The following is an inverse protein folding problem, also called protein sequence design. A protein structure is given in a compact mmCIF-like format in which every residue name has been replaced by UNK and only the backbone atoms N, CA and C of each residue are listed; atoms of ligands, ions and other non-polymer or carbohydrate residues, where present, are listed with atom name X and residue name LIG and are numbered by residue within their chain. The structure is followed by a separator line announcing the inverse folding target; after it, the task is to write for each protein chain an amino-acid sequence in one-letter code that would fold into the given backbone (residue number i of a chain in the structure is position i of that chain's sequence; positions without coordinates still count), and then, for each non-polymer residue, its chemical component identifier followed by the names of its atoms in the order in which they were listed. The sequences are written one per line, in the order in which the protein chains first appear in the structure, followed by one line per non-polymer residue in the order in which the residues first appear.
data_IF_646611882464
#
_entry.id   IF_646611882464
#
_cell.length_a   1.000
_cell.length_b   1.000
_cell.length_c   1.000
_cell.angle_alpha   90.00
_cell.angle_beta   90.00
_cell.angle_gamma   90.00
#
_symmetry.space_group_name_H-M   'P 1'
#
loop_
_entity.id
_entity.type
_entity.pdbx_description
1 polymer ?
#
# COMPACT_ATOMS: atom_id res chain seq x y z
N UNK A 1 -21.06 11.75 -26.94
CA UNK A 1 -20.32 11.61 -25.55
C UNK A 1 -20.22 10.66 -24.58
N UNK A 2 -21.24 9.29 -24.69
CA UNK A 2 -21.08 8.12 -24.12
C UNK A 2 -20.26 7.22 -25.52
N UNK A 3 -20.15 7.56 -26.83
CA UNK A 3 -19.38 6.51 -27.01
C UNK A 3 -17.81 6.91 -27.44
N UNK A 4 -17.55 8.01 -26.83
CA UNK A 4 -16.09 8.40 -26.76
C UNK A 4 -15.73 7.63 -25.47
N UNK A 5 -16.51 7.51 -24.65
CA UNK A 5 -15.90 6.87 -23.02
C UNK A 5 -15.74 5.41 -23.62
N UNK A 6 -16.98 5.02 -24.29
CA UNK A 6 -17.00 3.38 -24.85
C UNK A 6 -16.03 2.98 -25.63
N UNK A 7 -15.30 3.92 -26.43
CA UNK A 7 -13.89 3.56 -27.33
C UNK A 7 -12.75 3.97 -26.61
N UNK A 8 -13.03 4.53 -25.75
CA UNK A 8 -11.50 4.52 -24.21
C UNK A 8 -11.36 3.47 -23.50
N UNK A 9 -12.63 2.91 -23.00
CA UNK A 9 -12.16 1.50 -22.80
C UNK A 9 -12.01 0.71 -22.89
N UNK A 10 -11.79 0.37 -24.53
CA UNK A 10 -11.77 -0.45 -25.80
C UNK A 10 -10.28 -0.99 -25.86
N UNK A 11 -9.03 -0.12 -25.08
CA UNK A 11 -8.01 -0.43 -25.10
C UNK A 11 -7.62 -1.02 -23.55
N UNK A 12 -7.94 -2.56 -23.87
CA UNK A 12 -7.02 -4.03 -23.15
C UNK A 12 -6.67 -3.68 -22.05
N UNK A 13 -7.18 -4.26 -21.08
CA UNK A 13 -6.67 -5.58 -20.50
C UNK A 13 -7.64 -6.73 -20.25
N UNK A 14 -6.90 -7.22 -21.25
CA UNK A 14 -7.03 -8.26 -21.14
C UNK A 14 -6.98 -8.98 -19.72
N UNK A 15 -7.72 -9.22 -18.85
CA UNK A 15 -7.89 -9.93 -17.82
C UNK A 15 -7.17 -11.37 -18.35
N UNK A 16 -5.55 -11.73 -18.54
CA UNK A 16 -4.85 -12.80 -18.34
C UNK A 16 -5.13 -13.13 -16.88
N UNK A 17 -6.23 -13.26 -16.20
CA UNK A 17 -6.00 -14.46 -15.43
C UNK A 17 -4.47 -15.73 -16.01
N UNK A 18 -3.54 -14.90 -15.35
CA UNK A 18 -2.13 -15.43 -15.04
C UNK A 18 -2.94 -17.07 -14.27
N UNK A 19 -3.04 -17.98 -14.77
CA UNK A 19 -2.77 -19.30 -14.03
C UNK A 19 -1.64 -19.53 -13.89
N UNK A 20 -1.36 -19.74 -12.75
CA UNK A 20 0.10 -20.28 -12.58
C UNK A 20 -0.52 -21.69 -12.31
N UNK A 21 0.10 -22.05 -13.24
CA UNK A 21 -0.18 -23.39 -13.20
C UNK A 21 0.68 -24.24 -12.75
N UNK A 22 0.53 -24.37 -11.15
CA UNK A 22 1.38 -25.12 -9.96
C UNK A 22 1.45 -24.60 -8.87
N UNK A 23 0.53 -24.07 -8.46
CA UNK A 23 -0.27 -24.16 -6.91
C UNK A 23 -1.31 -25.17 -7.31
N UNK A 24 -1.47 -26.25 -6.35
CA UNK A 24 -2.00 -27.14 -6.29
C UNK A 24 -2.95 -27.00 -4.57
N UNK A 25 -4.51 -27.31 -4.64
CA UNK A 25 -4.88 -27.71 -2.91
C UNK A 25 -4.05 -28.60 -2.19
N UNK A 26 -3.84 -28.60 -0.75
CA UNK A 26 -3.61 -29.59 -0.05
C UNK A 26 -4.58 -31.02 -0.05
N UNK A 27 -4.13 -31.38 -0.80
CA UNK A 27 -4.93 -32.77 -0.02
C UNK A 27 -4.17 -34.17 0.53
N UNK A 28 -3.27 -33.43 1.47
CA UNK A 28 -2.38 -34.47 2.00
C UNK A 28 -3.22 -34.67 3.86
N UNK A 29 -3.85 -35.32 4.74
CA UNK A 29 -4.45 -34.99 5.75
C UNK A 29 -3.91 -34.97 6.80
N UNK A 30 -2.53 -35.18 6.98
CA UNK A 30 -1.49 -34.61 7.69
C UNK A 30 -1.47 -33.10 8.07
N UNK A 31 -1.96 -32.66 6.76
CA UNK A 31 -1.25 -31.20 6.30
C UNK A 31 -2.52 -29.75 5.93
N UNK A 32 -3.38 -30.66 6.14
CA UNK A 32 -4.80 -30.30 5.62
C UNK A 32 -5.11 -28.78 6.27
N UNK A 33 -4.92 -29.35 7.50
CA UNK A 33 -6.00 -28.46 8.88
C UNK A 33 -4.47 -27.72 9.46
N UNK A 34 -3.65 -26.81 9.02
CA UNK A 34 -2.74 -25.91 9.41
C UNK A 34 -3.74 -24.36 9.22
N UNK A 35 -3.07 -23.59 9.93
CA UNK A 35 -3.92 -22.60 10.37
C UNK A 35 -3.44 -21.11 8.92
N UNK A 36 -2.44 -21.60 8.64
CA UNK A 36 -1.24 -20.63 7.92
C UNK A 36 -1.65 -20.53 6.69
N UNK A 37 -2.31 -21.62 5.67
CA UNK A 37 -2.24 -22.05 4.49
C UNK A 37 -2.59 -23.06 4.15
N UNK A 38 -3.05 -23.04 2.71
CA UNK A 38 -4.47 -24.22 2.14
C UNK A 38 -3.94 -24.52 0.57
N UNK A 39 -2.94 -23.91 0.40
CA UNK A 39 -2.28 -24.34 -1.00
C UNK A 39 -0.76 -24.58 -1.20
N UNK A 40 0.21 -25.38 -2.19
CA UNK A 40 1.03 -26.19 -2.07
C UNK A 40 1.76 -26.01 -3.33
N UNK A 41 2.99 -26.18 -3.37
CA UNK A 41 3.81 -25.90 -4.78
C UNK A 41 4.60 -27.39 -4.93
N UNK A 42 4.70 -28.15 -6.28
CA UNK A 42 5.36 -29.46 -6.47
C UNK A 42 6.51 -28.85 -7.61
N UNK A 43 8.06 -29.29 -7.77
CA UNK A 43 8.20 -30.53 -6.29
C UNK A 43 8.63 -29.93 -5.28
N UNK A 44 8.50 -30.85 -4.25
CA UNK A 44 8.89 -30.43 -3.05
C UNK A 44 10.53 -30.30 -2.64
N UNK A 45 10.70 -29.94 -1.02
CA UNK A 45 12.12 -29.47 -0.98
C UNK A 45 12.87 -31.49 -0.76
N UNK A 46 12.10 -32.12 -0.62
CA UNK A 46 12.54 -33.53 -0.82
C UNK A 46 12.32 -33.89 -1.66
N UNK A 47 12.04 -33.37 -2.87
CA UNK A 47 12.05 -33.77 -4.78
C UNK A 47 11.08 -35.00 -5.18
N UNK A 48 9.76 -34.85 -4.21
CA UNK A 48 8.56 -35.64 -4.54
C UNK A 48 8.10 -34.53 -5.63
N UNK A 49 7.89 -35.12 -6.88
CA UNK A 49 6.87 -34.60 -7.99
C UNK A 49 5.06 -34.31 -7.53
N UNK A 50 4.98 -34.95 -6.59
CA UNK A 50 3.26 -34.97 -6.69
C UNK A 50 3.20 -34.88 -5.50
N UNK A 51 1.67 -34.73 -4.78
CA UNK A 51 1.31 -34.82 -3.16
C UNK A 51 1.15 -36.29 -3.16
N UNK A 52 1.20 -37.29 -4.29
CA UNK A 52 0.69 -38.51 -3.92
C UNK A 52 2.04 -38.98 -3.35
N UNK A 53 2.69 -39.07 -3.78
CA UNK A 53 4.51 -39.23 -3.69
C UNK A 53 5.02 -38.87 -2.47
N UNK A 54 4.81 -37.55 -2.02
CA UNK A 54 4.91 -36.91 -0.66
C UNK A 54 4.06 -37.47 0.45
N UNK A 55 2.70 -37.84 0.27
CA UNK A 55 1.87 -38.51 0.85
C UNK A 55 2.40 -39.96 1.13
N UNK A 56 2.70 -40.41 0.62
CA UNK A 56 3.44 -41.76 1.02
C UNK A 56 4.77 -41.89 2.11
N UNK A 57 5.20 -40.86 1.34
CA UNK A 57 6.68 -40.95 2.47
C UNK A 57 6.36 -40.24 3.94
N UNK A 58 5.52 -39.21 4.01
CA UNK A 58 4.91 -38.41 5.32
C UNK A 58 4.03 -39.33 6.00
N UNK A 59 3.43 -40.73 5.97
CA UNK A 59 2.61 -41.02 6.56
C UNK A 59 3.16 -42.07 8.01
N UNK A 60 4.54 -42.34 7.74
CA UNK A 60 4.98 -43.16 9.30
C UNK A 60 5.17 -42.30 10.17
N UNK A 61 5.26 -40.98 9.76
CA UNK A 61 5.04 -39.38 10.75
C UNK A 61 4.06 -39.35 11.77
N UNK A 62 2.68 -39.71 10.68
CA UNK A 62 1.48 -39.69 11.83
C UNK A 62 1.60 -39.95 13.25
N UNK A 63 1.62 -41.26 13.12
CA UNK A 63 1.81 -41.25 15.04
C UNK A 63 2.26 -40.60 15.96
N UNK A 64 3.54 -40.12 15.58
CA UNK A 64 4.57 -39.18 16.50
C UNK A 64 3.97 -37.91 16.25
N UNK A 65 3.18 -37.24 15.05
CA UNK A 65 2.38 -36.16 15.48
C UNK A 65 1.50 -36.30 16.80
N UNK A 66 0.77 -37.06 16.49
CA UNK A 66 -0.15 -37.54 17.49
C UNK A 66 0.31 -37.32 18.92
N UNK A 67 1.39 -37.34 19.17
CA UNK A 67 2.20 -38.11 20.63
C UNK A 67 2.65 -36.27 20.94
N UNK A 68 2.39 -35.13 20.43
CA UNK A 68 2.84 -33.90 20.53
C UNK A 68 4.23 -33.54 21.07
N UNK A 69 5.04 -34.79 21.03
CA UNK A 69 6.71 -34.54 21.36
C UNK A 69 7.10 -33.01 20.74
N UNK A 70 5.98 -32.44 20.09
CA UNK A 70 7.04 -30.49 19.93
C UNK A 70 5.43 -30.36 19.31
N UNK A 71 5.17 -28.61 19.94
CA UNK A 71 4.05 -27.90 19.08
C UNK A 71 4.48 -27.92 17.45
N UNK A 72 5.73 -27.81 17.19
CA UNK A 72 6.21 -27.03 16.20
C UNK A 72 6.94 -28.47 15.22
N UNK A 73 6.16 -29.69 14.96
CA UNK A 73 6.72 -31.02 14.39
C UNK A 73 6.18 -31.12 13.29
N UNK A 74 4.74 -30.79 13.69
CA UNK A 74 3.91 -30.90 12.64
C UNK A 74 3.81 -29.85 11.40
N UNK A 75 4.23 -28.67 11.73
CA UNK A 75 4.61 -27.72 11.07
C UNK A 75 5.58 -27.69 10.13
N UNK A 76 6.90 -28.21 10.48
CA UNK A 76 7.93 -28.67 10.23
C UNK A 76 8.37 -29.91 8.94
N UNK A 77 7.51 -30.85 9.65
CA UNK A 77 6.62 -31.78 8.56
C UNK A 77 6.10 -31.41 7.31
N UNK A 78 5.26 -30.72 7.76
CA UNK A 78 4.15 -30.11 6.40
C UNK A 78 5.22 -29.19 5.47
N UNK A 79 6.10 -28.68 5.81
CA UNK A 79 6.54 -27.07 5.31
C UNK A 79 7.99 -28.21 4.14
N UNK A 80 8.65 -29.09 4.87
CA UNK A 80 9.57 -29.65 3.85
C UNK A 80 8.19 -30.72 2.77
N UNK A 81 7.14 -31.83 3.15
CA UNK A 81 6.56 -32.10 1.98
C UNK A 81 5.50 -31.53 1.60
N UNK A 82 4.83 -30.53 2.44
CA UNK A 82 3.51 -29.73 1.59
C UNK A 82 4.14 -28.50 1.43
N UNK A 83 5.40 -27.39 1.09
CA UNK A 83 5.78 -26.07 1.02
C UNK A 83 4.84 -24.95 0.70
N UNK A 84 4.34 -24.11 1.59
CA UNK A 84 3.65 -23.04 0.91
C UNK A 84 3.64 -22.41 -0.50
N UNK A 85 2.81 -22.19 -1.19
CA UNK A 85 2.63 -21.87 -2.88
C UNK A 85 2.84 -20.46 -2.40
N UNK A 86 4.17 -19.83 -3.16
CA UNK A 86 4.28 -18.42 -3.44
C UNK A 86 3.97 -17.82 -4.55
N UNK A 87 4.15 -16.98 -4.74
CA UNK A 87 5.00 -16.66 -6.58
C UNK A 87 6.21 -16.88 -6.85
N UNK A 88 6.79 -17.63 -6.52
CA UNK A 88 8.33 -18.02 -6.57
C UNK A 88 7.90 -19.73 -7.31
N UNK A 89 8.90 -19.75 -8.39
CA UNK A 89 8.69 -20.78 -8.78
C UNK A 89 9.29 -22.44 -7.99
N UNK A 90 10.11 -21.69 -6.99
CA UNK A 90 10.51 -23.06 -6.14
C UNK A 90 10.09 -23.13 -4.53
N UNK A 91 10.27 -23.83 -4.01
CA UNK A 91 9.45 -23.79 -2.80
C UNK A 91 10.45 -23.53 -1.60
N UNK A 92 9.96 -22.81 -1.06
CA UNK A 92 10.97 -21.78 0.63
C UNK A 92 11.06 -23.08 1.43
N UNK A 93 12.39 -22.95 1.47
CA UNK A 93 12.77 -24.07 3.11
C UNK A 93 12.35 -23.35 4.35
N UNK A 94 11.80 -24.43 5.47
CA UNK A 94 11.84 -23.87 6.91
C UNK A 94 13.00 -23.08 7.68
N UNK A 95 12.73 -22.48 8.42
CA UNK A 95 13.81 -21.98 9.22
C UNK A 95 14.38 -22.83 10.61
N UNK A 96 15.62 -22.87 10.77
CA UNK A 96 16.58 -23.54 11.30
C UNK A 96 15.77 -23.50 13.20
N UNK A 97 15.34 -22.29 13.49
CA UNK A 97 14.66 -22.24 14.45
C UNK A 97 13.59 -23.39 14.47
N UNK A 98 12.38 -23.21 14.02
CA UNK A 98 11.19 -24.00 13.50
C UNK A 98 12.04 -25.90 13.19
N UNK A 99 12.93 -25.85 12.77
CA UNK A 99 13.44 -27.26 12.40
C UNK A 99 14.37 -27.70 14.05
N UNK A 100 15.19 -26.71 14.71
CA UNK A 100 15.95 -27.25 15.81
C UNK A 100 15.14 -27.66 17.19
N UNK A 101 13.58 -26.69 16.99
CA UNK A 101 12.44 -26.99 17.92
C UNK A 101 11.98 -28.49 17.98
N UNK A 102 11.72 -28.60 16.31
CA UNK A 102 11.03 -29.96 16.29
C UNK A 102 12.10 -30.93 16.63
N UNK A 103 13.08 -30.90 16.28
CA UNK A 103 14.53 -31.76 17.03
C UNK A 103 14.27 -32.29 17.93
N UNK A 104 14.66 -31.21 18.68
CA UNK A 104 14.77 -31.32 20.36
C UNK A 104 13.69 -31.70 20.74
N UNK A 105 12.62 -31.72 20.46
CA UNK A 105 11.45 -32.52 21.30
C UNK A 105 11.12 -33.83 20.38
N UNK A 106 11.29 -34.46 19.42
CA UNK A 106 10.59 -35.27 18.71
C UNK A 106 12.17 -36.37 18.42
N UNK A 107 13.62 -36.17 18.34
CA UNK A 107 14.32 -36.71 17.61
C UNK A 107 14.41 -38.04 18.50
N UNK A 108 14.31 -38.24 20.02
CA UNK A 108 14.50 -39.03 20.46
C UNK A 108 13.04 -40.46 20.47
N UNK A 109 12.25 -39.76 20.27
CA UNK A 109 10.71 -40.50 19.77
C UNK A 109 10.85 -41.06 18.43
N UNK A 110 11.39 -40.26 17.57
CA UNK A 110 11.82 -40.95 16.39
C UNK A 110 12.40 -42.14 16.45
N UNK A 111 13.61 -42.06 17.28
CA UNK A 111 14.61 -43.46 16.97
C UNK A 111 13.67 -44.65 17.50
N UNK A 112 13.08 -44.21 18.79
CA UNK A 112 11.91 -45.30 19.41
C UNK A 112 10.92 -46.23 18.15
N UNK A 113 10.19 -44.94 17.30
CA UNK A 113 9.92 -45.44 16.36
C UNK A 113 10.86 -46.02 14.67
N UNK A 114 11.58 -46.58 14.78
CA UNK A 114 12.74 -46.91 13.88
C UNK A 114 12.84 -45.80 12.85
N UNK A 115 12.80 -44.40 12.86
CA UNK A 115 12.52 -43.11 11.77
C UNK A 115 13.49 -41.96 12.08
N UNK A 116 15.03 -42.91 12.19
CA UNK A 116 16.08 -41.60 12.55
C UNK A 116 16.44 -40.76 11.74
N UNK A 117 16.49 -39.42 12.24
CA UNK A 117 16.62 -37.95 11.85
C UNK A 117 17.60 -38.41 10.97
N UNK A 118 17.03 -38.41 9.43
CA UNK A 118 17.95 -38.35 8.33
C UNK A 118 18.52 -37.02 7.91
N UNK A 119 19.27 -36.98 6.91
CA UNK A 119 19.61 -36.08 6.16
C UNK A 119 19.28 -34.92 5.67
N UNK A 120 17.96 -35.38 5.00
CA UNK A 120 16.83 -35.14 4.50
C UNK A 120 16.08 -33.94 5.28
N UNK A 121 16.51 -34.17 6.76
CA UNK A 121 15.70 -33.15 8.10
C UNK A 121 17.08 -32.36 8.71
N UNK A 122 18.19 -32.11 8.63
CA UNK A 122 19.56 -32.05 8.73
C UNK A 122 19.23 -30.09 8.79
N UNK A 123 19.21 -30.19 10.28
CA UNK A 123 19.07 -28.85 10.29
C UNK A 123 20.14 -27.00 9.70
N UNK A 124 21.18 -28.09 9.39
CA UNK A 124 22.52 -27.67 9.23
C UNK A 124 22.47 -26.51 7.75
N UNK A 125 21.67 -27.43 7.38
CA UNK A 125 21.43 -26.58 5.98
C UNK A 125 20.39 -25.35 5.53
N UNK A 126 20.08 -25.46 6.47
CA UNK A 126 18.45 -24.54 6.93
C UNK A 126 18.65 -23.08 6.97
N UNK A 127 18.45 -21.59 6.69
CA UNK A 127 18.58 -20.52 7.17
C UNK A 127 18.28 -20.47 8.52
N UNK A 128 18.92 -19.51 8.99
CA UNK A 128 18.76 -19.36 10.43
C UNK A 128 17.73 -18.75 10.44
N UNK A 129 17.06 -18.19 11.34
CA UNK A 129 16.03 -17.68 11.50
C UNK A 129 16.37 -15.98 11.21
N UNK A 130 16.06 -15.10 10.83
CA UNK A 130 16.79 -13.78 10.17
C UNK A 130 16.36 -13.82 11.54
N UNK A 131 18.44 -13.42 12.34
CA UNK A 131 18.54 -12.83 13.64
C UNK A 131 18.23 -11.47 13.32
N UNK A 132 16.45 -11.21 13.47
CA UNK A 132 16.56 -9.98 14.60
C UNK A 132 17.62 -9.87 15.57
N UNK A 133 18.82 -8.73 15.44
CA UNK A 133 20.02 -8.58 16.34
C UNK A 133 18.98 -8.13 17.34
N UNK A 134 19.13 -9.28 18.12
CA UNK A 134 18.12 -8.85 20.06
C UNK A 134 19.43 -9.86 20.36
N UNK A 135 20.25 -8.92 20.51
CA UNK A 135 20.82 -8.72 22.04
C UNK A 135 20.09 -8.53 23.22
N UNK A 136 19.74 -9.78 24.14
CA UNK A 136 18.71 -9.80 24.84
C UNK A 136 19.52 -8.51 26.24
N UNK A 137 18.61 -7.63 26.14
CA UNK A 137 18.17 -7.46 27.57
C UNK A 137 16.33 -7.30 27.69
N UNK A 138 15.74 -7.82 28.82
CA UNK A 138 14.89 -7.60 29.89
C UNK A 138 14.01 -6.74 29.18
N UNK A 139 13.24 -7.32 28.82
CA UNK A 139 11.77 -6.03 29.17
C UNK A 139 10.78 -5.16 28.33
N UNK A 140 10.86 -5.33 26.81
CA UNK A 140 9.68 -4.68 26.38
C UNK A 140 10.18 -5.10 24.45
N UNK A 141 9.42 -5.49 23.56
CA UNK A 141 9.86 -6.02 22.42
C UNK A 141 9.66 -4.81 21.86
N UNK A 142 10.83 -3.65 21.46
CA UNK A 142 10.91 -2.48 21.15
C UNK A 142 11.65 -2.77 19.77
N UNK A 143 10.97 -2.37 18.52
CA UNK A 143 11.30 -2.50 17.20
C UNK A 143 12.55 -1.75 17.06
N UNK A 144 13.74 -2.13 16.66
CA UNK A 144 14.91 -1.09 16.04
C UNK A 144 14.67 -1.71 14.38
N UNK A 145 15.36 -0.30 14.21
CA UNK A 145 15.12 0.42 12.97
C UNK A 145 16.18 -0.38 11.51
N UNK A 146 16.16 -1.32 10.95
CA UNK A 146 16.91 -1.98 9.99
C UNK A 146 18.07 -0.63 9.41
N UNK A 147 19.18 -1.39 8.78
CA UNK A 147 20.29 -0.35 8.70
C UNK A 147 19.71 -0.33 7.09
N UNK A 148 18.84 -0.84 6.56
CA UNK A 148 18.60 -0.74 4.86
C UNK A 148 17.69 0.44 5.04
N UNK A 149 16.70 1.27 6.04
CA UNK A 149 16.09 1.55 6.15
C UNK A 149 16.45 2.93 7.14
N UNK A 150 17.36 3.39 7.74
CA UNK A 150 17.73 4.10 8.63
C UNK A 150 17.82 5.34 7.97
N UNK A 151 17.40 6.24 8.42
CA UNK A 151 17.58 7.79 7.87
C UNK A 151 18.43 8.78 8.67
N UNK A 152 18.95 10.07 7.86
CA UNK A 152 19.93 10.77 8.56
C UNK A 152 18.95 11.63 9.66
N UNK A 153 19.37 11.70 11.10
CA UNK A 153 18.89 12.68 12.08
C UNK A 153 18.29 13.76 11.85
N UNK A 154 18.80 14.92 10.87
CA UNK A 154 18.10 16.05 10.33
C UNK A 154 17.11 15.92 9.71
N UNK A 155 16.05 14.81 9.49
CA UNK A 155 14.64 14.77 8.45
C UNK A 155 13.80 14.56 9.24
N UNK A 156 14.00 14.13 10.62
CA UNK A 156 13.04 13.84 11.55
C UNK A 156 12.21 12.90 11.14
N UNK A 157 12.30 11.62 10.52
CA UNK A 157 11.43 10.87 10.20
C UNK A 157 10.93 9.88 11.37
N UNK A 158 9.86 9.31 11.35
CA UNK A 158 9.17 8.14 12.09
C UNK A 158 8.30 7.09 11.84
N UNK A 159 8.85 6.53 11.86
CA UNK A 159 8.05 5.18 11.38
C UNK A 159 7.23 4.45 12.83
N UNK A 160 6.17 4.47 12.34
CA UNK A 160 5.20 4.16 13.62
C UNK A 160 4.16 3.13 12.88
N UNK A 161 4.62 1.43 14.09
CA UNK A 161 3.95 0.60 14.32
C UNK A 161 3.40 0.31 15.17
N UNK A 162 1.90 0.40 14.45
CA UNK A 162 0.65 0.86 15.42
C UNK A 162 0.50 1.58 16.42
N UNK A 163 -0.32 1.73 17.35
CA UNK A 163 -0.71 2.97 18.11
C UNK A 163 0.08 2.38 19.70
N UNK A 164 1.80 2.25 19.57
CA UNK A 164 2.28 1.45 20.18
C UNK A 164 3.81 2.61 20.49
N UNK A 165 3.89 2.47 18.95
CA UNK A 165 5.68 2.06 18.86
C UNK A 165 5.54 3.37 17.97
N UNK A 166 6.50 3.95 18.21
CA UNK A 166 7.16 4.99 17.16
C UNK A 166 8.63 5.08 17.26
N UNK A 167 9.66 4.93 16.13
CA UNK A 167 10.74 4.78 15.68
C UNK A 167 11.31 6.17 15.46
N UNK A 168 12.21 6.71 15.61
CA UNK A 168 12.71 7.84 14.96
C UNK A 168 13.39 7.30 14.05
N UNK A 169 14.10 8.02 12.78
CA UNK A 169 15.05 8.19 12.43
C UNK A 169 15.30 6.76 10.99
N UNK A 170 14.03 6.12 11.30
CA UNK A 170 13.33 5.43 10.09
C UNK A 170 12.58 4.89 9.33
N UNK A 171 12.68 4.81 8.05
CA UNK A 171 11.62 4.91 6.58
C UNK A 171 10.79 3.70 6.71
N UNK A 172 9.73 4.02 6.06
CA UNK A 172 9.15 2.75 5.55
C UNK A 172 10.03 2.87 3.99
N UNK A 173 9.55 1.46 3.75
CA UNK A 173 10.08 1.50 2.32
C UNK A 173 9.17 1.94 1.18
N UNK A 174 9.44 2.01 -0.01
CA UNK A 174 8.88 2.71 -0.61
C UNK A 174 7.54 1.44 -1.92
N UNK A 175 8.60 0.18 -2.18
CA UNK A 175 7.81 -0.72 -2.53
C UNK A 175 8.09 -2.27 -1.90
N UNK A 176 7.28 -2.86 -1.74
CA UNK A 176 6.54 -4.18 -1.43
C UNK A 176 6.64 -3.92 0.49
N UNK A 177 6.24 -3.24 0.93
CA UNK A 177 5.49 -2.96 2.30
C UNK A 177 3.91 -3.59 1.86
N UNK A 178 3.38 -2.82 1.54
CA UNK A 178 1.82 -3.04 1.69
C UNK A 178 1.05 -3.87 -0.30
N UNK A 179 2.11 -3.19 -1.07
CA UNK A 179 1.46 -3.61 -2.32
C UNK A 179 2.41 -3.98 -3.53
N UNK A 180 2.27 -5.09 -4.18
CA UNK A 180 3.09 -5.73 -5.17
C UNK A 180 2.97 -5.07 -6.43
N UNK A 181 4.13 -5.39 -7.03
CA UNK A 181 4.61 -3.95 -8.30
C UNK A 181 3.08 -4.00 -9.36
N UNK A 182 2.55 -4.98 -9.27
CA UNK A 182 1.48 -5.39 -10.49
C UNK A 182 0.35 -4.35 -9.94
N UNK A 183 0.18 -4.79 -8.54
CA UNK A 183 -0.82 -4.02 -7.87
C UNK A 183 -0.47 -2.21 -8.02
N UNK A 184 0.68 -1.65 -7.74
CA UNK A 184 0.73 -0.36 -7.85
C UNK A 184 0.85 0.27 -9.21
N UNK A 185 1.24 -0.86 -10.31
CA UNK A 185 1.06 -0.84 -12.18
C UNK A 185 -0.27 -0.07 -12.46
N UNK A 186 -1.64 -1.00 -11.90
CA UNK A 186 -2.08 -1.35 -12.33
C UNK A 186 -3.52 0.07 -11.81
N UNK A 187 -3.03 0.73 -10.36
CA UNK A 187 -3.48 1.86 -9.99
C UNK A 187 -2.84 2.86 -10.35
N UNK A 188 -1.74 3.08 -10.26
CA UNK A 188 -0.81 3.87 -11.51
C UNK A 188 -1.94 4.79 -12.96
N UNK A 189 -2.25 3.43 -13.27
CA UNK A 189 -2.53 3.13 -14.62
C UNK A 189 -4.03 3.67 -14.73
N UNK A 190 -4.79 3.24 -13.66
CA UNK A 190 -6.04 3.75 -13.73
C UNK A 190 -6.02 4.92 -13.26
N UNK A 191 -5.30 5.45 -12.40
CA UNK A 191 -5.81 6.91 -11.89
C UNK A 191 -4.93 7.98 -13.05
N UNK A 192 -3.88 7.52 -13.95
CA UNK A 192 -3.56 8.30 -14.81
C UNK A 192 -4.36 8.43 -16.04
N UNK A 193 -5.08 7.29 -16.29
CA UNK A 193 -6.37 7.33 -17.28
C UNK A 193 -7.65 7.92 -16.62
N UNK A 194 -8.22 8.45 -15.94
CA UNK A 194 -9.42 8.81 -14.94
C UNK A 194 -9.04 10.38 -15.05
N UNK A 195 -7.48 10.57 -14.62
CA UNK A 195 -6.75 12.23 -14.92
C UNK A 195 -7.03 12.56 -16.04
N UNK A 196 -6.58 12.15 -16.96
CA UNK A 196 -6.28 12.67 -18.45
C UNK A 196 -8.27 13.14 -18.97
N UNK A 197 -8.65 11.95 -18.80
CA UNK A 197 -10.36 12.14 -19.11
C UNK A 197 -10.60 13.26 -18.36
N UNK A 198 -10.42 13.50 -16.92
CA UNK A 198 -10.57 14.64 -16.74
C UNK A 198 -10.70 16.08 -16.58
N UNK A 199 -8.91 16.06 -17.49
CA UNK A 199 -8.25 17.02 -17.99
C UNK A 199 -9.05 17.47 -18.98
N UNK A 200 -9.06 17.15 -20.11
CA UNK A 200 -9.90 16.70 -21.25
C UNK A 200 -11.39 17.81 -20.77
N UNK A 201 -12.05 16.94 -20.13
CA UNK A 201 -13.43 17.38 -19.59
C UNK A 201 -13.62 18.73 -19.07
N UNK A 202 -12.58 18.80 -17.89
CA UNK A 202 -12.38 20.46 -17.15
C UNK A 202 -11.84 21.28 -18.32
N UNK A 203 -10.91 20.88 -19.47
CA UNK A 203 -10.53 22.07 -20.00
C UNK A 203 -11.61 22.44 -21.18
N UNK A 204 -12.16 21.75 -21.58
CA UNK A 204 -13.36 22.10 -22.01
C UNK A 204 -14.41 23.24 -22.19
N UNK A 205 -14.86 22.96 -20.84
CA UNK A 205 -15.56 23.71 -19.94
C UNK A 205 -15.16 25.03 -19.45
N UNK A 206 -13.83 24.90 -19.33
CA UNK A 206 -12.89 26.40 -18.75
C UNK A 206 -12.88 27.01 -20.19
N UNK A 207 -12.76 25.90 -21.56
CA UNK A 207 -12.48 26.88 -22.38
C UNK A 207 -13.82 27.69 -23.31
N UNK A 208 -15.00 26.98 -23.17
CA UNK A 208 -16.32 27.65 -22.88
C UNK A 208 -16.43 28.80 -22.50
N UNK A 209 -16.27 29.05 -21.03
CA UNK A 209 -16.02 30.03 -20.38
C UNK A 209 -15.56 31.32 -20.97
N UNK A 210 -14.17 30.58 -21.09
CA UNK A 210 -13.44 31.54 -21.84
C UNK A 210 -13.79 32.62 -23.00
N UNK A 211 -14.31 31.98 -23.59
CA UNK A 211 -15.13 32.32 -25.11
C UNK A 211 -16.35 33.14 -24.78
N UNK A 212 -17.06 32.67 -24.03
CA UNK A 212 -18.28 33.18 -23.50
C UNK A 212 -18.42 33.05 -21.79
N UNK A 213 -18.04 33.94 -20.94
CA UNK A 213 -18.48 34.06 -19.69
C UNK A 213 -20.18 34.38 -19.69
N UNK A 214 -20.51 35.09 -20.33
CA UNK A 214 -22.35 35.20 -20.21
C UNK A 214 -23.06 33.61 -20.13
N UNK A 215 -22.57 32.85 -20.82
CA UNK A 215 -23.04 31.26 -21.17
C UNK A 215 -23.25 30.90 -19.72
N UNK A 216 -22.84 31.28 -18.20
CA UNK A 216 -22.88 30.30 -17.12
C UNK A 216 -23.34 31.63 -16.47
N UNK A 217 -24.47 32.00 -16.46
CA UNK A 217 -24.68 32.49 -14.99
C UNK A 217 -24.98 32.06 -13.86
N UNK A 218 -25.09 32.45 -12.54
CA UNK A 218 -25.72 31.89 -11.73
C UNK A 218 -27.19 31.30 -11.72
N UNK A 219 -27.52 30.33 -11.38
CA UNK A 219 -26.80 29.16 -10.71
C UNK A 219 -25.75 28.15 -10.73
N UNK A 220 -25.44 28.46 -12.44
CA UNK A 220 -24.63 27.34 -12.89
C UNK A 220 -23.61 27.59 -12.89
N UNK A 221 -23.05 28.85 -12.44
CA UNK A 221 -22.13 29.43 -12.82
C UNK A 221 -20.63 28.70 -11.99
N UNK A 222 -21.24 28.09 -10.26
CA UNK A 222 -19.69 27.10 -9.09
C UNK A 222 -19.82 25.74 -10.57
N UNK A 223 -19.97 25.47 -11.19
CA UNK A 223 -19.99 24.51 -12.17
C UNK A 223 -17.99 24.98 -12.97
N UNK A 224 -17.95 26.12 -13.28
CA UNK A 224 -16.73 26.57 -13.63
C UNK A 224 -15.68 26.42 -12.40
N UNK A 225 -15.90 26.58 -11.44
CA UNK A 225 -14.74 26.95 -10.02
C UNK A 225 -14.96 25.40 -9.82
N UNK A 226 -15.36 24.74 -9.99
CA UNK A 226 -16.01 23.10 -9.92
C UNK A 226 -14.41 22.41 -10.98
N UNK A 227 -14.99 22.74 -11.86
CA UNK A 227 -13.95 22.80 -13.05
C UNK A 227 -12.56 23.02 -13.00
N UNK A 228 -12.34 24.05 -12.59
CA UNK A 228 -10.87 24.98 -12.34
C UNK A 228 -10.40 23.36 -10.92
N UNK A 229 -11.71 23.18 -10.33
CA UNK A 229 -10.42 23.03 -9.06
C UNK A 229 -9.46 21.67 -9.27
N UNK A 230 -10.88 20.54 -10.33
CA UNK A 230 -10.91 19.23 -11.05
C UNK A 230 -9.50 19.22 -12.08
N UNK A 231 -9.71 20.45 -12.79
CA UNK A 231 -8.51 20.52 -13.56
C UNK A 231 -7.09 20.55 -12.77
N UNK A 232 -6.90 21.14 -11.92
CA UNK A 232 -5.40 21.62 -11.15
C UNK A 232 -4.89 19.93 -10.56
N UNK A 233 -6.67 19.49 -9.87
CA UNK A 233 -5.89 18.05 -9.06
C UNK A 233 -5.56 17.20 -10.08
N UNK A 234 -5.98 16.89 -11.40
CA UNK A 234 -6.32 15.88 -12.48
C UNK A 234 -4.65 16.20 -13.05
N UNK A 235 -4.36 17.58 -13.26
CA UNK A 235 -2.66 17.95 -13.68
C UNK A 235 -1.62 17.77 -12.72
N UNK A 236 -1.99 17.44 -11.35
CA UNK A 236 -1.26 16.52 -10.46
C UNK A 236 -0.81 15.02 -10.50
N UNK A 237 -2.40 14.98 -10.54
CA UNK A 237 -2.04 12.87 -10.35
C UNK A 237 -1.51 12.87 -11.96
N UNK A 238 -1.44 13.86 -12.95
CA UNK A 238 -0.94 13.13 -14.38
C UNK A 238 0.43 13.04 -14.01
N UNK A 239 0.96 15.01 -13.61
CA UNK A 239 2.42 14.95 -12.58
C UNK A 239 3.10 13.55 -11.64
N UNK A 240 1.97 13.25 -11.48
CA UNK A 240 2.67 12.07 -10.51
C UNK A 240 2.88 10.83 -11.34
N UNK A 241 1.91 10.16 -11.97
CA UNK A 241 1.62 9.44 -12.92
C UNK A 241 3.38 9.77 -13.93
N UNK A 242 3.30 10.32 -14.35
CA UNK A 242 4.33 10.53 -15.39
C UNK A 242 5.95 10.77 -14.57
N UNK A 243 5.71 11.51 -13.54
CA UNK A 243 7.34 10.83 -12.54
C UNK A 243 7.54 9.67 -11.79
N UNK A 244 6.42 8.09 -12.48
CA UNK A 244 6.56 7.69 -11.51
C UNK A 244 6.58 7.70 -10.17
N UNK A 245 7.91 6.61 -9.01
CA UNK A 245 7.71 7.05 -7.42
C UNK A 245 8.68 8.21 -7.64
N UNK A 246 9.43 8.70 -8.04
CA UNK A 246 10.31 9.98 -7.44
C UNK A 246 9.78 11.04 -6.73
N UNK A 247 8.16 11.39 -6.72
CA UNK A 247 7.25 11.90 -5.92
C UNK A 247 7.18 11.52 -4.63
N UNK A 248 6.66 10.34 -4.33
CA UNK A 248 6.51 9.55 -3.28
C UNK A 248 7.19 9.28 -1.93
N UNK A 249 8.56 8.84 -3.25
CA UNK A 249 9.60 7.95 -2.98
C UNK A 249 11.07 9.01 -2.85
N UNK A 250 12.04 8.69 -1.82
CA UNK A 250 13.09 8.87 -1.78
C UNK A 250 14.27 8.39 -2.72
N UNK A 251 15.51 8.73 -3.12
CA UNK A 251 16.46 8.06 -3.45
C UNK A 251 16.98 7.60 -2.34
N UNK A 252 17.32 5.93 -2.81
CA UNK A 252 18.18 5.01 -1.64
C UNK A 252 19.24 6.02 -0.82
N UNK A 253 19.27 6.53 0.01
CA UNK A 253 20.37 7.12 1.42
C UNK A 253 21.54 6.49 1.03
N UNK A 254 22.92 6.80 0.91
CA UNK A 254 23.98 6.26 0.91
C UNK A 254 24.35 6.04 2.49
N UNK A 255 24.45 4.40 2.90
CA UNK A 255 24.71 3.99 3.99
C UNK A 255 26.23 4.34 4.33
N UNK A 256 26.40 4.32 6.07
CA UNK A 256 27.92 4.54 6.46
C UNK A 256 28.60 3.51 5.23
N UNK A 257 29.41 3.88 4.57
CA UNK A 257 30.66 3.13 3.71
C UNK A 257 31.29 1.52 4.90
N UNK A 258 31.28 1.69 5.85
CA UNK A 258 31.50 0.43 7.71
C UNK A 258 30.50 -0.76 7.40
N UNK A 259 29.03 -0.31 6.77
CA UNK A 259 27.97 -1.29 6.72
C UNK A 259 27.90 -1.56 5.11
N UNK A 260 28.24 -3.07 4.85
CA UNK A 260 28.16 -3.58 3.48
C UNK A 260 26.86 -4.10 3.07
N UNK A 261 25.52 -3.00 3.24
CA UNK A 261 24.19 -3.47 3.30
C UNK A 261 24.19 -2.32 2.38
N UNK A 262 23.30 -3.09 1.28
CA UNK A 262 22.53 -2.06 0.20
C UNK A 262 21.25 -0.70 0.80
N UNK A 263 21.13 0.22 0.87
CA UNK A 263 20.46 1.01 1.11
C UNK A 263 19.13 0.89 0.37
N UNK A 264 17.83 1.14 0.60
CA UNK A 264 16.67 0.58 0.52
C UNK A 264 15.97 2.11 -0.12
N UNK A 265 15.14 2.27 -0.83
CA UNK A 265 14.64 3.65 -1.39
C UNK A 265 12.74 3.60 0.02
N UNK A 266 13.04 4.53 0.67
CA UNK A 266 12.31 4.87 1.41
C UNK A 266 10.72 5.96 0.64
N UNK A 267 9.68 5.48 1.39
CA UNK A 267 8.28 6.90 1.29
C UNK A 267 9.23 7.89 2.04
N UNK A 268 8.67 9.48 1.01
CA UNK A 268 9.19 10.24 1.18
C UNK A 268 8.08 11.27 2.58
N UNK A 269 8.52 11.70 4.31
CA UNK A 269 7.83 12.28 4.95
C UNK A 269 8.20 13.03 5.54
N UNK A 270 7.19 14.19 5.84
CA UNK A 270 7.19 15.40 6.21
C UNK A 270 7.41 16.28 5.24
N UNK A 271 7.53 17.41 5.46
CA UNK A 271 7.60 19.22 4.80
C UNK A 271 9.06 19.60 4.44
N UNK A 272 10.07 18.54 4.96
CA UNK A 272 11.35 18.83 5.63
C UNK A 272 12.96 18.27 4.73
N UNK A 273 11.91 17.50 3.53
CA UNK A 273 12.72 17.18 2.28
C UNK A 273 13.58 17.99 1.33
N UNK A 274 14.94 17.82 0.78
CA UNK A 274 15.49 18.46 -0.21
C UNK A 274 13.94 18.73 -1.56
N UNK A 275 13.62 17.74 -1.77
CA UNK A 275 12.43 17.40 -3.01
C UNK A 275 11.21 18.42 -2.73
N UNK A 276 11.20 19.52 -2.57
CA UNK A 276 10.27 20.77 -3.08
C UNK A 276 8.94 20.20 -3.74
N UNK A 277 8.89 19.32 -4.42
CA UNK A 277 8.06 19.06 -5.43
C UNK A 277 7.05 17.95 -4.99
N UNK A 278 7.24 17.28 -4.17
CA UNK A 278 6.48 15.98 -3.04
C UNK A 278 5.05 17.25 -2.73
N UNK A 279 5.43 18.50 -1.34
CA UNK A 279 5.15 19.47 -1.19
C UNK A 279 4.48 20.34 -1.63
N UNK A 280 4.88 20.68 -2.69
CA UNK A 280 4.03 21.75 -3.60
C UNK A 280 2.99 20.90 -4.23
N UNK A 281 2.96 19.56 -4.90
CA UNK A 281 1.85 18.49 -5.39
C UNK A 281 0.19 18.31 -4.17
N UNK A 282 1.49 18.19 -2.46
CA UNK A 282 0.55 18.47 -1.27
C UNK A 282 -0.33 19.38 -1.73
N UNK A 283 0.14 20.37 -1.39
CA UNK A 283 -0.76 21.71 -1.40
C UNK A 283 -1.34 21.79 -2.38
N UNK A 284 -1.61 21.45 -3.46
CA UNK A 284 -2.21 21.06 -5.04
C UNK A 284 -3.76 20.81 -4.05
N UNK A 285 -3.39 19.23 -4.07
CA UNK A 285 -4.35 18.32 -4.20
C UNK A 285 -5.30 18.80 -2.79
N UNK A 286 -4.25 19.07 -1.84
CA UNK A 286 -5.56 19.19 -0.49
C UNK A 286 -6.29 20.50 -0.75
N UNK A 287 -5.34 22.01 -1.09
CA UNK A 287 -6.48 22.94 -1.19
C UNK A 287 -7.29 22.98 -2.58
N UNK A 288 -7.27 22.09 -3.56
CA UNK A 288 -8.48 22.03 -4.42
C UNK A 288 -9.51 21.09 -4.27
N UNK A 289 -8.65 19.77 -3.49
CA UNK A 289 -9.75 18.91 -3.14
C UNK A 289 -10.86 19.45 -2.25
N UNK A 290 -10.46 20.44 -1.05
CA UNK A 290 -11.63 21.03 -0.24
C UNK A 290 -12.12 22.17 -0.47
N UNK A 291 -11.40 22.76 -1.36
CA UNK A 291 -12.27 23.86 -2.48
C UNK A 291 -13.05 23.43 -3.39
N UNK A 292 -13.06 22.04 -3.92
CA UNK A 292 -14.33 21.15 -4.89
C UNK A 292 -15.12 20.70 -3.98
N UNK A 293 -15.09 20.53 -2.93
CA UNK A 293 -15.90 19.49 -1.73
C UNK A 293 -17.14 20.84 -1.45
N UNK A 294 -16.56 22.35 -1.37
CA UNK A 294 -17.18 23.41 -0.84
C UNK A 294 -18.05 24.41 -2.29
N UNK A 295 -17.31 24.23 -3.48
CA UNK A 295 -17.97 24.58 -4.36
C UNK A 295 -19.46 23.82 -4.76
N UNK A 296 -19.15 22.37 -4.61
CA UNK A 296 -20.37 21.21 -4.14
C UNK A 296 -21.29 21.35 -3.93
N UNK A 297 -21.09 21.87 -2.47
CA UNK A 297 -22.46 22.27 -1.75
C UNK A 297 -22.57 23.53 -2.40
N UNK A 298 -21.30 24.98 -2.51
CA UNK A 298 -22.60 26.34 -3.17
C UNK A 298 -23.27 25.89 -4.36
N UNK A 299 -22.73 24.70 -5.29
CA UNK A 299 -23.87 24.87 -6.59
C UNK A 299 -25.37 24.31 -6.11
N UNK A 300 -25.09 23.21 -4.88
CA UNK A 300 -26.85 22.41 -4.52
C UNK A 300 -27.19 23.64 -4.01
N UNK A 301 -26.35 24.45 -2.97
CA UNK A 301 -26.99 25.56 -2.15
C UNK A 301 -28.26 26.75 -3.82
N UNK A 302 -26.99 26.87 -4.46
CA UNK A 302 -27.66 27.67 -5.60
C UNK A 302 -28.82 27.26 -6.36
N UNK A 303 -28.80 25.73 -6.55
CA UNK A 303 -29.78 24.73 -7.69
C UNK A 303 -31.21 25.03 -6.17
N UNK A 304 -30.78 24.92 -5.06
CA UNK A 304 -32.11 24.91 -3.94
C UNK A 304 -32.66 26.37 -4.32
N UNK A 305 -31.63 27.21 -4.18
CA UNK A 305 -32.51 29.20 -3.89
C UNK A 305 -32.99 28.69 -5.21
N UNK A 306 -33.05 28.59 -6.63
CA UNK A 306 -33.45 28.86 -7.95
C UNK A 306 -34.79 27.62 -8.06
N UNK A 307 -34.43 26.54 -7.54
CA UNK A 307 -35.66 24.96 -8.06
C UNK A 307 -36.81 26.32 -6.74
N UNK A 308 -36.46 25.63 -5.92
CA UNK A 308 -37.32 25.61 -4.65
C UNK A 308 -37.50 26.98 -3.57
N UNK A 309 -37.02 27.92 -3.81
CA UNK A 309 -37.30 29.10 -2.92
C UNK A 309 -37.71 30.01 -4.64
N UNK A 310 -37.37 30.18 -6.01
CA UNK A 310 -37.78 30.80 -7.05
C UNK A 310 -36.93 31.97 -6.39
N UNK A 311 -35.98 31.93 -6.27
CA UNK A 311 -34.58 33.17 -6.48
C UNK A 311 -34.69 33.59 -7.80
N UNK A 312 -34.13 34.27 -8.27
CA UNK A 312 -33.56 34.90 -9.91
C UNK A 312 -32.45 35.14 -10.10
N UNK A 313 -32.06 34.96 -11.18
CA UNK A 313 -30.29 35.16 -11.18
C UNK A 313 -29.70 35.96 -10.54
N UNK A 314 -29.67 37.22 -10.51
CA UNK A 314 -29.89 38.45 -10.12
C UNK A 314 -29.41 38.07 -8.13
N UNK A 315 -30.67 37.87 -7.83
CA UNK A 315 -30.51 37.99 -6.53
C UNK A 315 -29.34 36.71 -6.02
N UNK A 316 -28.82 36.00 -6.76
CA UNK A 316 -28.27 34.61 -6.44
C UNK A 316 -26.81 35.71 -6.81
N UNK A 317 -26.49 36.00 -7.79
CA UNK A 317 -25.19 36.80 -8.12
C UNK A 317 -24.58 38.06 -7.22
N UNK A 318 -26.08 38.62 -6.32
CA UNK A 318 -25.56 39.82 -5.48
C UNK A 318 -24.63 39.46 -4.45
N UNK A 319 -24.88 38.05 -4.33
CA UNK A 319 -24.41 36.48 -2.67
C UNK A 319 -23.25 36.43 -3.90
N UNK A 320 -22.73 36.10 -4.55
CA UNK A 320 -21.45 35.78 -4.88
C UNK A 320 -20.25 36.09 -4.21
N UNK A 321 -19.92 37.03 -3.47
CA UNK A 321 -18.96 37.50 -2.65
C UNK A 321 -18.44 36.45 -1.57
N UNK A 322 -19.80 36.23 -1.21
CA UNK A 322 -20.26 35.63 -0.03
C UNK A 322 -19.52 33.99 -0.42
N UNK A 323 -20.20 33.43 -1.38
CA UNK A 323 -20.00 31.64 -1.95
C UNK A 323 -18.28 31.79 -1.94
N UNK A 324 -18.01 33.16 -2.97
CA UNK A 324 -15.86 33.15 -3.23
C UNK A 324 -15.67 32.73 -1.62
N UNK A 325 -15.98 34.17 -1.10
CA UNK A 325 -15.25 33.77 0.34
C UNK A 325 -15.44 32.80 1.31
N UNK A 326 -16.49 32.03 1.47
CA UNK A 326 -16.26 30.55 1.83
C UNK A 326 -15.87 29.53 0.91
N UNK A 327 -16.04 29.71 0.20
CA UNK A 327 -15.26 28.80 -0.69
C UNK A 327 -13.66 28.59 -1.10
N UNK A 328 -13.04 29.78 -0.72
CA UNK A 328 -11.42 30.17 -0.81
C UNK A 328 -10.87 30.27 0.38
N UNK A 329 -11.34 30.68 1.11
CA UNK A 329 -10.40 31.38 2.81
C UNK A 329 -10.26 30.00 3.49
N UNK A 330 -11.24 28.70 3.82
CA UNK A 330 -11.33 27.54 4.53
C UNK A 330 -10.31 27.16 3.96
N UNK A 331 -10.45 26.45 2.68
CA UNK A 331 -9.39 25.59 2.27
C UNK A 331 -7.88 26.15 2.13
N UNK A 332 -8.03 27.30 2.23
CA UNK A 332 -6.35 28.10 2.80
C UNK A 332 -6.08 28.14 3.85
N UNK A 333 -6.50 28.23 4.68
CA UNK A 333 -6.49 28.01 6.36
C UNK A 333 -5.81 26.53 6.88
N UNK A 334 -7.23 25.79 6.02
CA UNK A 334 -6.35 24.26 6.64
C UNK A 334 -5.58 23.62 5.77
N UNK A 335 -5.32 24.32 4.53
CA UNK A 335 -4.28 23.61 3.68
C UNK A 335 -3.12 24.15 4.59
N UNK A 336 -2.58 25.77 5.27
CA UNK A 336 -1.98 26.03 5.82
C UNK A 336 -1.75 24.99 7.63
N UNK A 337 -2.69 25.14 7.87
CA UNK A 337 -2.65 24.02 9.35
C UNK A 337 -2.41 22.48 9.38
N UNK A 338 -2.80 22.37 7.95
CA UNK A 338 -1.71 21.00 8.10
C UNK A 338 -0.43 20.52 7.66
N UNK A 339 0.10 21.64 6.93
CA UNK A 339 1.52 21.85 6.64
C UNK A 339 2.20 21.89 7.59
N UNK A 340 1.48 23.07 8.54
CA UNK A 340 2.28 23.06 10.14
C UNK A 340 2.20 21.77 10.93
N UNK A 341 1.52 20.57 10.86
CA UNK A 341 1.63 19.54 11.78
C UNK A 341 2.79 18.36 10.56
N UNK A 342 3.27 18.88 9.69
CA UNK A 342 4.46 18.35 8.83
C UNK A 342 4.11 16.53 8.73
N UNK A 343 2.88 16.42 8.46
CA UNK A 343 2.45 15.39 8.43
C UNK A 343 2.03 14.48 7.01
N UNK A 344 2.79 14.64 5.92
CA UNK A 344 2.30 14.51 5.09
C UNK A 344 3.36 13.20 4.42
N UNK A 345 2.87 12.21 3.82
CA UNK A 345 3.45 11.19 3.38
C UNK A 345 3.40 10.85 2.25
N UNK A 346 4.04 10.40 1.24
CA UNK A 346 4.66 9.93 -0.27
C UNK A 346 3.04 8.51 -0.23
N UNK A 347 2.28 8.64 -1.58
CA UNK A 347 1.51 7.32 -1.74
C UNK A 347 2.10 6.99 -2.53
N UNK A 348 2.87 5.58 -2.46
CA UNK A 348 3.17 4.98 -3.96
C UNK A 348 1.93 4.54 -4.54
N UNK A 349 0.64 4.31 -4.34
CA UNK A 349 -0.49 3.83 -4.86
C UNK A 349 -1.22 4.93 -5.95
N UNK A 350 -0.74 6.15 -5.68
CA UNK A 350 -1.40 7.00 -6.10
C UNK A 350 -0.02 7.79 -7.41
N UNK A 351 0.59 7.74 -6.61
CA UNK A 351 2.05 8.29 -7.21
C UNK A 351 2.79 9.29 -7.20
N UNK A 352 1.48 10.05 -6.05
CA UNK A 352 1.64 11.54 -5.31
C UNK A 352 1.51 11.72 -4.02
N UNK A 353 0.80 12.07 -3.01
CA UNK A 353 1.21 12.50 -1.72
C UNK A 353 -0.42 12.52 -0.86
N UNK A 354 -0.27 11.67 0.19
CA UNK A 354 -1.89 11.72 0.94
C UNK A 354 -0.84 12.16 2.16
N UNK A 355 -2.38 12.72 3.35
CA UNK A 355 -2.50 12.88 4.65
C UNK A 355 -2.28 11.58 5.39
N UNK A 356 -1.88 11.64 6.01
CA UNK A 356 -1.02 10.53 6.88
C UNK A 356 -1.96 9.85 8.00
N UNK A 357 -2.53 8.72 7.87
CA UNK A 357 -3.96 8.13 8.44
C UNK A 357 -4.33 8.51 9.90
N UNK A 358 -2.83 8.67 10.69
CA UNK A 358 -2.83 9.14 12.21
C UNK A 358 -3.61 10.65 12.04
N UNK A 359 -3.57 11.57 11.02
CA UNK A 359 -4.77 13.31 10.78
C UNK A 359 -5.43 12.94 10.40
N UNK A 360 -5.99 12.19 9.33
CA UNK A 360 -7.57 11.66 9.14
C UNK A 360 -8.23 11.74 9.86
N UNK A 361 -8.18 10.64 11.24
CA UNK A 361 -8.59 10.57 12.35
C UNK A 361 -9.05 11.75 13.21
N UNK A 362 -7.91 12.72 13.31
CA UNK A 362 -8.38 13.74 13.90
C UNK A 362 -9.31 14.80 13.26
N UNK A 363 -9.64 14.89 11.98
CA UNK A 363 -10.37 15.63 10.67
C UNK A 363 -11.75 14.75 10.58
N UNK A 364 -11.69 13.71 11.20
CA UNK A 364 -13.13 12.61 11.16
C UNK A 364 -13.79 13.26 12.53
N UNK A 365 -12.96 14.03 13.25
CA UNK A 365 -13.97 14.93 14.74
C UNK A 365 -14.52 15.93 13.95
N UNK A 366 -14.39 16.34 12.70
CA UNK A 366 -15.03 17.82 12.24
C UNK A 366 -15.97 17.30 10.89
N UNK A 367 -16.49 16.67 10.58
CA UNK A 367 -17.24 15.60 9.81
C UNK A 367 -18.69 15.41 10.81
#
# INVERSE_FOLDING_TARGET
MIALILLLIGVASSSREIQHGKCEAIGMPLCRDLPYYNSTIFPNLLNHATQDEASESIRPYGPIVKLKCSSDFQLFLCSLYTPLCTILSHPIPPCKGLCLSAKLGCEDLMKEFDLPWHREFSCDHLPNEQKKDSSVNNGSGEFICPAQLKIPTEREYVLRLGDVQRVKNCGAPCRKMFFNEKEIAFANNWIGLWSVLCLLSTSFTLLTFAVDPGRFPYPERPIIYLSICYFMISLTYIIGYASDDSIACNKAFDNDPSINVRAERTIKQGSLDDDWRCTLLAIDIIFFTIASGLWWVILTISWFLSAGLKWGVEAIDIKSHWFHSIAWIPPSFLTVAILVTKRIDGDVLSGVVLLDSGTLGAFDILY
#
